data_IF_896209763956
#
_entry.id   IF_896209763956
#
_cell.length_a   1.000
_cell.length_b   1.000
_cell.length_c   1.000
_cell.angle_alpha   90.00
_cell.angle_beta   90.00
_cell.angle_gamma   90.00
#
_symmetry.space_group_name_H-M   'P 1'
#
loop_
_entity.id
_entity.type
_entity.pdbx_description
1 polymer ?
#
# COMPACT_ATOMS: atom_id res chain seq x y z
N UNK A 1 -5.06 -11.38 20.49
CA UNK A 1 -4.44 -11.91 20.16
C UNK A 1 -4.35 -12.62 18.55
N UNK A 2 -5.78 -13.59 18.42
CA UNK A 2 -6.16 -14.36 16.90
C UNK A 2 -6.50 -13.28 16.00
N UNK A 3 -7.47 -12.61 16.40
CA UNK A 3 -7.47 -11.27 15.48
C UNK A 3 -6.46 -10.64 15.20
N UNK A 4 -5.30 -10.12 15.49
CA UNK A 4 -3.89 -8.97 15.20
C UNK A 4 -3.26 -10.18 14.12
N UNK A 5 -3.30 -11.24 14.75
CA UNK A 5 -2.33 -12.46 13.72
C UNK A 5 -3.10 -12.60 12.64
N UNK A 6 -4.50 -12.74 12.45
CA UNK A 6 -5.12 -12.63 11.20
C UNK A 6 -5.02 -11.88 10.29
N UNK A 7 -5.02 -10.68 11.16
CA UNK A 7 -5.26 -9.12 10.16
C UNK A 7 -4.00 -8.95 9.23
N UNK A 8 -2.62 -9.34 10.16
CA UNK A 8 -1.36 -9.06 9.87
C UNK A 8 -1.21 -9.87 8.82
N UNK A 9 -1.45 -11.51 8.79
CA UNK A 9 -1.00 -12.40 8.07
C UNK A 9 -1.86 -12.18 6.72
N UNK A 10 -3.33 -12.14 6.52
CA UNK A 10 -4.04 -12.33 5.59
C UNK A 10 -3.89 -10.60 5.03
N UNK A 11 -3.63 -9.54 5.97
CA UNK A 11 -3.69 -8.43 5.28
C UNK A 11 -2.44 -8.09 4.55
N UNK A 12 -1.26 -8.60 4.82
CA UNK A 12 -0.13 -8.92 4.33
C UNK A 12 -0.01 -9.23 3.17
N UNK A 13 -0.65 -10.65 2.84
CA UNK A 13 -1.14 -11.61 1.41
C UNK A 13 -2.09 -10.45 0.67
N UNK A 14 -2.80 -9.79 1.15
CA UNK A 14 -4.02 -9.41 0.60
C UNK A 14 -3.05 -7.64 -0.44
N UNK A 15 -2.62 -7.59 0.71
CA UNK A 15 -1.94 -6.26 0.22
C UNK A 15 -0.41 -6.47 -0.89
N UNK A 16 0.40 -7.42 -0.91
CA UNK A 16 0.82 -7.98 -1.73
C UNK A 16 0.41 -8.11 -3.42
N UNK A 17 -1.02 -9.09 -3.39
CA UNK A 17 -1.82 -9.55 -4.13
C UNK A 17 -2.57 -8.36 -5.27
N UNK A 18 -2.92 -7.65 -4.07
CA UNK A 18 -3.75 -6.42 -4.79
C UNK A 18 -2.59 -5.21 -5.72
N UNK A 19 -1.62 -5.29 -5.04
CA UNK A 19 -0.15 -4.14 -5.80
C UNK A 19 0.47 -4.95 -6.57
N UNK A 20 0.68 -6.18 -6.59
CA UNK A 20 0.97 -7.11 -7.91
C UNK A 20 0.35 -7.29 -8.46
N UNK A 21 -0.96 -6.94 -8.89
CA UNK A 21 -2.21 -7.39 -9.93
C UNK A 21 -2.36 -6.44 -10.37
N UNK A 22 -2.19 -4.56 -9.38
CA UNK A 22 -1.88 -3.37 -9.81
C UNK A 22 -1.17 -3.02 -10.84
N UNK A 23 0.11 -3.74 -10.72
CA UNK A 23 1.23 -3.38 -11.41
C UNK A 23 1.49 -4.05 -12.39
N UNK A 24 0.65 -5.71 -12.51
CA UNK A 24 0.88 -6.26 -14.11
C UNK A 24 -0.16 -5.80 -14.55
N UNK A 25 -1.50 -5.54 -14.16
CA UNK A 25 -2.20 -5.22 -15.27
C UNK A 25 -2.96 -3.70 -15.73
N UNK A 26 -2.36 -3.03 -14.80
CA UNK A 26 -2.60 -1.49 -14.51
C UNK A 26 -1.71 -0.56 -14.84
N UNK A 27 -0.70 -0.88 -14.13
CA UNK A 27 0.45 0.25 -13.62
C UNK A 27 1.45 -0.17 -14.94
N UNK A 28 1.91 -1.43 -15.20
CA UNK A 28 3.04 -1.77 -15.92
C UNK A 28 2.58 -1.25 -17.48
N UNK A 29 1.23 -1.41 -18.25
CA UNK A 29 0.78 -0.90 -19.39
C UNK A 29 0.46 0.75 -19.75
N UNK A 30 0.06 1.48 -18.66
CA UNK A 30 -0.41 2.52 -18.28
C UNK A 30 0.93 3.68 -18.55
N UNK A 31 1.86 3.24 -17.57
CA UNK A 31 2.99 4.00 -17.15
C UNK A 31 3.81 3.66 -18.37
N UNK A 32 4.77 2.69 -18.40
CA UNK A 32 6.04 1.69 -18.96
C UNK A 32 6.03 3.16 -20.19
N UNK A 33 4.90 3.08 -21.24
CA UNK A 33 5.26 4.24 -21.84
C UNK A 33 5.46 5.29 -21.41
N UNK A 34 5.30 6.12 -20.18
CA UNK A 34 5.56 7.34 -19.72
C UNK A 34 6.60 7.81 -18.76
N UNK A 35 7.18 6.70 -18.59
CA UNK A 35 8.47 6.65 -17.71
C UNK A 35 9.40 6.27 -18.96
N UNK A 36 9.56 6.13 -20.09
CA UNK A 36 10.82 6.16 -21.49
C UNK A 36 11.79 5.34 -20.41
N UNK A 37 11.90 4.19 -19.64
CA UNK A 37 12.88 3.41 -19.26
C UNK A 37 13.58 3.86 -18.06
N UNK A 38 12.84 4.84 -17.11
CA UNK A 38 13.28 5.29 -15.58
C UNK A 38 12.74 4.29 -14.79
N UNK A 39 12.64 3.02 -15.17
CA UNK A 39 11.73 2.19 -14.31
C UNK A 39 12.98 1.32 -13.93
N UNK A 40 13.40 1.25 -12.77
CA UNK A 40 14.66 0.78 -12.08
C UNK A 40 14.15 -0.94 -12.63
N UNK A 41 15.50 -1.71 -12.98
CA UNK A 41 15.80 -2.94 -13.25
C UNK A 41 16.17 -3.47 -11.84
N UNK A 42 16.11 -4.55 -11.68
CA UNK A 42 16.64 -5.42 -11.02
C UNK A 42 18.16 -5.78 -10.50
N UNK A 43 18.75 -5.20 -11.84
CA UNK A 43 20.24 -5.06 -11.93
C UNK A 43 20.65 -3.66 -11.61
N UNK A 44 19.79 -2.66 -11.00
CA UNK A 44 20.00 -1.61 -10.35
C UNK A 44 19.42 -1.22 -9.18
N UNK A 45 19.59 -2.51 -8.17
CA UNK A 45 19.23 -3.12 -6.65
C UNK A 45 17.92 -2.89 -6.46
N UNK A 46 17.07 -3.04 -7.80
CA UNK A 46 15.52 -3.65 -7.05
C UNK A 46 15.75 -4.71 -6.16
N UNK A 47 15.41 -4.94 -4.99
CA UNK A 47 15.72 -6.23 -3.79
C UNK A 47 14.34 -6.40 -3.44
N UNK A 48 13.86 -7.51 -4.11
CA UNK A 48 12.59 -7.97 -3.48
C UNK A 48 12.68 -8.40 -2.34
N UNK A 49 13.39 -9.11 -1.53
CA UNK A 49 13.69 -8.93 -0.07
C UNK A 49 13.09 -7.83 0.97
N UNK A 50 13.87 -6.62 0.23
CA UNK A 50 13.74 -5.65 1.03
C UNK A 50 12.00 -4.75 0.60
N UNK A 51 11.48 -4.64 -0.64
CA UNK A 51 10.55 -4.96 -1.02
C UNK A 51 9.08 -5.44 0.04
N UNK A 52 9.53 -6.88 -0.12
CA UNK A 52 8.56 -7.68 0.91
C UNK A 52 8.61 -6.75 2.24
N UNK A 53 10.08 -6.94 2.93
CA UNK A 53 10.01 -6.12 4.36
C UNK A 53 9.35 -4.60 4.66
N UNK A 54 9.83 -4.18 3.56
CA UNK A 54 8.56 -2.68 3.72
C UNK A 54 7.37 -2.99 3.45
N UNK A 55 6.46 -3.99 2.91
CA UNK A 55 5.32 -4.21 2.90
C UNK A 55 4.46 -4.70 4.11
N UNK A 56 5.64 -5.70 4.97
CA UNK A 56 5.08 -6.31 6.21
C UNK A 56 5.20 -5.46 7.17
N UNK A 57 6.07 -4.20 7.16
CA UNK A 57 6.20 -3.47 8.44
C UNK A 57 4.87 -2.44 7.81
N UNK A 58 4.76 -1.88 6.67
CA UNK A 58 3.63 -0.85 6.53
C UNK A 58 2.09 -2.10 7.02
N UNK A 59 1.77 -2.98 6.56
CA UNK A 59 1.10 -3.93 7.08
C UNK A 59 0.99 -4.02 8.80
N UNK A 60 2.43 -4.19 9.36
CA UNK A 60 2.27 -4.23 10.70
C UNK A 60 1.70 -2.90 11.31
N UNK A 61 2.41 -1.90 10.65
CA UNK A 61 1.61 -0.34 11.60
C UNK A 61 0.21 -0.39 11.31
N UNK A 62 -0.07 -0.87 10.05
CA UNK A 62 -1.71 -0.14 9.81
C UNK A 62 -2.45 -1.44 10.82
N UNK A 63 -2.00 -2.86 10.95
CA UNK A 63 -2.73 -3.27 12.31
C UNK A 63 -2.84 -2.66 13.48
N UNK A 64 -1.48 -2.33 14.13
CA UNK A 64 -0.84 -1.66 15.44
C UNK A 64 -1.62 -0.35 14.99
N UNK A 65 -2.47 0.91 14.08
CA UNK A 65 -2.58 2.06 14.22
C UNK A 65 -4.44 1.91 14.42
N UNK A 66 -4.72 0.54 13.44
CA UNK A 66 -6.23 0.77 13.06
C UNK A 66 -6.74 0.30 14.65
N UNK A 67 -6.13 -0.21 15.71
CA UNK A 67 -6.74 -0.68 17.04
C UNK A 67 -6.96 1.06 18.14
N UNK A 68 -5.93 1.75 17.40
CA UNK A 68 -5.73 3.23 18.23
C UNK A 68 -6.72 4.12 17.40
N UNK A 69 -7.32 3.91 16.36
CA UNK A 69 -7.53 4.72 15.20
C UNK A 69 -9.46 4.81 15.97
N UNK A 70 -9.38 6.25 16.73
CA UNK A 70 -10.48 5.60 17.50
C UNK A 70 -11.71 6.91 16.56
N UNK A 71 -12.43 6.04 15.61
CA UNK A 71 -13.27 6.77 14.98
C UNK A 71 -14.81 6.33 14.74
N UNK A 72 -15.66 7.03 15.11
CA UNK A 72 -17.29 6.55 15.26
C UNK A 72 -17.55 6.65 13.97
N UNK A 73 -17.47 5.01 13.66
CA UNK A 73 -17.96 5.06 12.14
C UNK A 73 -18.69 3.24 12.25
N UNK A 74 -18.99 2.91 11.06
CA UNK A 74 -19.23 1.64 10.71
C UNK A 74 -18.00 1.37 10.39
N UNK A 75 -17.40 -0.04 10.79
CA UNK A 75 -16.34 -0.63 10.54
C UNK A 75 -15.66 -0.93 9.04
N UNK A 76 -16.69 -0.58 7.77
CA UNK A 76 -16.39 -0.61 6.61
C UNK A 76 -16.07 0.86 6.03
N UNK A 77 -16.78 1.81 6.44
CA UNK A 77 -16.33 3.17 6.81
C UNK A 77 -15.51 3.90 7.48
N UNK A 78 -14.54 2.67 8.63
CA UNK A 78 -13.58 3.25 9.39
C UNK A 78 -12.42 2.71 8.48
N UNK A 79 -12.63 1.38 8.18
CA UNK A 79 -11.68 0.53 6.93
C UNK A 79 -11.21 1.41 5.91
N UNK A 80 -11.82 2.09 4.87
CA UNK A 80 -11.97 2.50 3.85
C UNK A 80 -11.19 4.12 3.98
N UNK A 81 -11.29 4.83 5.42
CA UNK A 81 -10.54 6.07 5.55
C UNK A 81 -9.83 5.67 6.42
N UNK A 82 -8.78 4.20 6.98
CA UNK A 82 -8.22 4.19 7.46
C UNK A 82 -6.99 4.16 6.28
N UNK A 83 -7.49 2.84 5.59
CA UNK A 83 -6.77 2.38 3.71
C UNK A 83 -6.17 3.77 3.30
N UNK A 84 -7.08 4.63 2.86
CA UNK A 84 -7.04 5.76 2.64
C UNK A 84 -5.44 6.47 3.00
N UNK A 85 -5.70 6.50 4.71
CA UNK A 85 -4.92 7.56 5.10
C UNK A 85 -3.72 6.72 5.09
N UNK A 86 -3.20 5.36 5.27
CA UNK A 86 -2.47 5.25 5.12
C UNK A 86 -1.70 4.94 3.76
N UNK A 87 -2.50 4.72 2.58
CA UNK A 87 -1.76 4.84 1.57
C UNK A 87 -1.49 5.92 1.30
N UNK A 88 -2.04 7.55 1.59
CA UNK A 88 -1.97 8.99 1.24
C UNK A 88 -0.02 8.62 1.82
N UNK A 89 0.00 8.54 3.37
CA UNK A 89 1.18 8.59 4.04
C UNK A 89 2.04 7.75 3.15
N UNK A 90 1.92 6.27 2.72
CA UNK A 90 2.88 5.71 2.02
C UNK A 90 3.16 6.51 0.96
N UNK A 91 2.09 7.24 -0.33
CA UNK A 91 3.01 7.91 -1.51
C UNK A 91 3.52 8.63 -0.75
N UNK A 92 3.30 9.62 -0.30
CA UNK A 92 4.11 10.82 0.28
C UNK A 92 5.14 10.30 0.80
N UNK A 93 5.63 9.71 1.83
CA UNK A 93 6.55 9.10 2.58
C UNK A 93 7.84 7.99 1.51
N UNK A 94 6.97 7.35 1.23
CA UNK A 94 7.32 5.95 -0.03
C UNK A 94 7.97 6.78 -0.85
N UNK A 95 7.00 7.18 -1.91
CA UNK A 95 6.81 8.05 -3.03
C UNK A 95 7.90 9.03 -3.49
N UNK A 96 7.74 9.70 -2.86
CA UNK A 96 8.17 10.91 -2.97
C UNK A 96 9.62 11.51 -2.01
N UNK A 97 9.04 10.80 -0.44
CA UNK A 97 10.95 10.76 0.15
C UNK A 97 11.84 9.87 0.14
N UNK A 98 11.63 8.16 0.08
CA UNK A 98 12.49 7.47 0.07
C UNK A 98 12.41 6.78 -1.51
N UNK A 99 11.77 6.49 -2.50
CA UNK A 99 12.26 6.10 -3.59
C UNK A 99 13.01 7.21 -4.09
N UNK A 100 12.97 8.50 -3.74
CA UNK A 100 13.79 9.65 -4.63
C UNK A 100 12.76 9.77 -6.19
N UNK A 101 11.63 9.71 -6.12
CA UNK A 101 10.64 9.99 -7.59
C UNK A 101 11.02 11.44 -7.60
N UNK A 102 11.54 12.35 -6.64
CA UNK A 102 11.85 13.60 -7.17
C UNK A 102 12.40 13.88 -8.34
N UNK A 103 13.02 13.19 -9.33
CA UNK A 103 13.41 13.17 -10.68
C UNK A 103 12.72 12.19 -11.45
N UNK A 104 11.58 11.97 -11.32
CA UNK A 104 10.93 11.50 -12.02
C UNK A 104 9.69 12.31 -12.94
N UNK A 105 8.91 12.11 -13.56
CA UNK A 105 7.75 13.31 -14.50
C UNK A 105 6.70 13.01 -13.03
N UNK A 106 6.22 14.04 -12.75
CA UNK A 106 5.15 14.15 -12.04
C UNK A 106 3.83 13.53 -12.00
N UNK A 107 3.26 13.75 -13.05
CA UNK A 107 2.40 13.10 -13.64
C UNK A 107 1.98 11.58 -13.47
N UNK A 108 2.96 10.81 -14.29
CA UNK A 108 3.24 9.49 -14.28
C UNK A 108 3.51 8.45 -12.38
N UNK A 109 4.35 9.75 -11.69
CA UNK A 109 4.14 9.19 -10.18
C UNK A 109 3.00 9.83 -9.86
N UNK A 110 2.09 10.33 -9.73
CA UNK A 110 0.96 10.87 -9.02
C UNK A 110 -0.37 9.73 -9.27
N UNK A 111 0.03 9.35 -10.67
CA UNK A 111 -0.65 8.13 -11.24
C UNK A 111 -0.65 7.07 -10.57
N UNK A 112 0.37 6.67 -10.61
CA UNK A 112 1.47 5.56 -9.53
C UNK A 112 0.71 5.57 -8.00
N UNK A 113 1.19 6.25 -7.40
CA UNK A 113 0.72 6.33 -5.90
C UNK A 113 -0.78 6.68 -5.66
N UNK A 114 -1.33 7.11 -6.60
CA UNK A 114 -2.79 6.91 -6.43
C UNK A 114 -3.41 5.64 -6.56
N UNK A 115 -3.01 4.92 -7.59
CA UNK A 115 -3.40 3.54 -7.91
C UNK A 115 -3.22 2.82 -6.63
N UNK A 116 -1.41 2.76 -6.48
CA UNK A 116 -0.88 2.04 -5.40
C UNK A 116 -1.81 2.12 -3.98
N UNK A 117 -2.72 3.20 -3.78
CA UNK A 117 -3.23 2.92 -2.74
C UNK A 117 -4.28 2.08 -2.52
N UNK A 118 -5.02 1.85 -3.98
CA UNK A 118 -5.95 0.71 -3.16
C UNK A 118 -5.37 -0.41 -2.99
N UNK A 119 -4.12 -1.06 -2.95
CA UNK A 119 -3.86 -2.29 -1.96
C UNK A 119 -3.76 -1.71 -0.61
N UNK A 120 -3.50 -0.49 -0.06
CA UNK A 120 -3.57 -0.33 1.19
C UNK A 120 -5.09 -0.06 1.61
N UNK A 121 -5.94 0.37 0.69
CA UNK A 121 -7.39 0.35 0.77
C UNK A 121 -7.81 -1.07 1.25
N UNK A 122 -7.65 -1.70 0.19
CA UNK A 122 -8.55 -3.24 0.60
C UNK A 122 -7.91 -4.00 1.79
N UNK A 123 -6.48 -3.55 2.03
CA UNK A 123 -5.37 -3.93 3.37
C UNK A 123 -6.52 -3.72 4.61
N UNK A 124 -6.80 -2.14 4.16
CA UNK A 124 -7.45 -1.42 5.82
C UNK A 124 -8.74 -1.87 6.19
N UNK A 125 -9.66 -2.45 4.75
CA UNK A 125 -11.00 -2.89 4.77
C UNK A 125 -10.99 -4.24 5.36
N UNK A 126 -10.27 -5.11 4.70
CA UNK A 126 -9.86 -6.54 6.05
C UNK A 126 -9.24 -6.74 7.01
N UNK A 127 -8.65 -5.34 7.07
CA UNK A 127 -8.09 -5.02 9.08
C UNK A 127 -9.12 -4.89 10.07
N UNK A 128 -10.05 -4.15 9.31
CA UNK A 128 -11.43 -3.51 9.51
C UNK A 128 -12.56 -4.76 9.70
N UNK A 129 -13.03 -5.62 8.82
CA UNK A 129 -13.58 -6.61 9.35
C UNK A 129 -13.24 -7.81 9.96
N UNK A 130 -11.63 -7.78 10.16
CA UNK A 130 -11.17 -8.99 11.77
C UNK A 130 -11.91 -8.14 12.92
N UNK A 131 -11.38 -6.65 12.77
CA UNK A 131 -11.68 -5.89 14.24
C UNK A 131 -13.04 -5.20 14.37
N UNK A 132 -14.26 -5.78 13.41
CA UNK A 132 -15.25 -4.92 13.44
C UNK A 132 -16.14 -5.26 14.99
N UNK A 133 -15.97 -6.24 15.94
CA UNK A 133 -16.52 -6.09 17.00
C UNK A 133 -15.90 -6.23 18.53
N UNK A 134 -14.87 -5.36 17.83
CA UNK A 134 -13.73 -4.91 18.78
C UNK A 134 -13.92 -3.56 18.99
#
# INVERSE_FOLDING_TARGET
MKQFSLSLGLGFLVNNIVATMLAMFVLNPLLNPMFEGMIRKQEEGLEMPSLLSGYFLLTLFMVIGYRHFSLDAKWLKKGIIWGLLVGGIAFIAGHLIVAGWSSMPPLPMLISGVIDTVATLATGILIAYFHRNE
#
